data_IF_965147289097
#
_entry.id   IF_965147289097
#
_cell.length_a   1.000
_cell.length_b   1.000
_cell.length_c   1.000
_cell.angle_alpha   90.00
_cell.angle_beta   90.00
_cell.angle_gamma   90.00
#
_symmetry.space_group_name_H-M   'P 1'
#
loop_
_entity.id
_entity.type
_entity.pdbx_description
1 polymer ?
#
# COMPACT_ATOMS: atom_id res chain seq x y z
N UNK A 1 5.23 -8.28 19.23
CA UNK A 1 4.17 -7.31 19.46
C UNK A 1 4.84 -6.18 18.34
N UNK A 2 4.10 -5.65 17.72
CA UNK A 2 4.53 -4.55 16.86
C UNK A 2 3.64 -2.93 17.23
N UNK A 3 4.05 -1.87 17.07
CA UNK A 3 3.30 -1.22 17.37
C UNK A 3 3.43 -0.31 16.62
N UNK A 4 2.24 0.34 15.67
CA UNK A 4 2.17 1.03 14.69
C UNK A 4 1.71 2.92 15.18
N UNK A 5 2.09 3.69 15.39
CA UNK A 5 1.78 4.95 15.72
C UNK A 5 1.23 5.99 14.58
N UNK A 6 0.21 6.48 15.32
CA UNK A 6 -0.55 7.89 14.61
C UNK A 6 -0.23 9.17 14.43
N UNK A 7 -0.08 9.46 13.19
CA UNK A 7 0.28 10.85 13.36
C UNK A 7 -0.74 12.30 13.77
N UNK A 8 -1.72 11.20 13.33
CA UNK A 8 -3.01 12.70 12.89
C UNK A 8 -4.20 12.19 14.24
N UNK A 9 -4.19 10.96 14.85
CA UNK A 9 -5.05 10.85 15.36
C UNK A 9 -5.49 11.25 16.79
N UNK A 10 -5.71 12.61 16.83
CA UNK A 10 -5.41 14.06 18.68
C UNK A 10 -6.95 13.58 18.62
N UNK A 11 -8.07 12.32 18.86
CA UNK A 11 -9.44 12.71 19.44
C UNK A 11 -9.00 13.00 20.68
N UNK A 12 -9.50 14.79 21.12
CA UNK A 12 -9.11 15.55 22.72
C UNK A 12 -9.75 13.81 23.51
N UNK A 13 -9.23 13.25 24.18
CA UNK A 13 -9.62 13.19 25.52
C UNK A 13 -9.41 13.74 26.98
N UNK A 14 -10.97 14.06 27.99
CA UNK A 14 -10.82 14.65 28.96
C UNK A 14 -9.90 14.31 30.63
N UNK A 15 -10.25 13.03 30.21
CA UNK A 15 -9.75 11.84 31.26
C UNK A 15 -8.86 11.15 31.35
N UNK A 16 -7.96 11.13 30.12
CA UNK A 16 -7.06 9.88 29.96
C UNK A 16 -5.87 10.50 28.20
N UNK A 17 -5.05 9.75 28.03
CA UNK A 17 -4.30 10.38 27.35
C UNK A 17 -5.03 9.43 25.97
N UNK A 18 -4.86 10.62 24.82
CA UNK A 18 -5.75 9.92 23.63
C UNK A 18 -4.68 8.79 23.17
N UNK A 19 -6.11 7.64 21.91
CA UNK A 19 -4.93 6.99 21.29
C UNK A 19 -4.01 6.79 20.15
N UNK A 20 -2.73 7.05 20.13
CA UNK A 20 -2.43 7.84 18.89
C UNK A 20 -1.49 6.07 18.37
N UNK A 21 -2.07 5.29 18.49
CA UNK A 21 -1.51 4.25 17.98
C UNK A 21 -2.28 2.52 18.06
N UNK A 22 -2.15 1.96 17.09
CA UNK A 22 -2.64 0.79 16.90
C UNK A 22 -1.55 -0.75 16.95
N UNK A 23 -1.58 -1.81 17.45
CA UNK A 23 -1.00 -3.00 18.06
C UNK A 23 -1.61 -4.10 16.88
N UNK A 24 -0.18 -4.05 16.64
CA UNK A 24 -0.19 -5.96 15.42
C UNK A 24 0.50 -6.56 15.90
N UNK A 25 -0.36 -7.64 16.57
CA UNK A 25 0.32 -8.83 17.03
C UNK A 25 0.83 -9.62 16.03
N UNK A 26 2.11 -10.45 16.25
CA UNK A 26 2.54 -11.00 15.18
C UNK A 26 2.67 -12.05 15.84
N UNK A 27 2.65 -13.56 15.12
CA UNK A 27 2.61 -14.67 15.33
C UNK A 27 2.98 -15.87 14.56
N UNK A 28 3.30 -16.92 15.12
CA UNK A 28 4.19 -17.98 14.29
C UNK A 28 3.81 -19.15 13.98
N UNK A 29 3.36 -20.10 13.47
CA UNK A 29 3.13 -21.12 13.63
C UNK A 29 4.80 -21.99 14.61
N UNK A 30 4.85 -22.73 15.80
CA UNK A 30 5.78 -22.82 16.16
C UNK A 30 6.88 -22.12 16.72
N UNK A 31 7.81 -23.11 17.15
CA UNK A 31 9.38 -21.71 17.85
C UNK A 31 9.92 -21.15 17.24
N UNK A 32 9.73 -21.18 15.58
CA UNK A 32 10.45 -20.68 14.84
C UNK A 32 10.01 -20.26 13.59
N UNK A 33 9.57 -18.68 13.01
CA UNK A 33 8.54 -18.44 11.98
C UNK A 33 9.69 -19.55 10.90
N UNK A 34 8.71 -20.00 9.78
CA UNK A 34 9.16 -20.60 8.39
C UNK A 34 10.07 -19.55 7.55
N UNK A 35 9.52 -18.35 7.62
CA UNK A 35 9.98 -17.49 6.63
C UNK A 35 10.16 -15.83 7.85
N UNK A 36 11.54 -15.31 7.67
CA UNK A 36 11.47 -13.96 8.08
C UNK A 36 12.41 -12.83 7.78
N UNK A 37 11.89 -12.16 6.84
CA UNK A 37 12.73 -11.10 5.93
C UNK A 37 12.98 -10.05 6.85
N UNK A 38 14.49 -10.06 6.69
CA UNK A 38 14.78 -8.87 8.15
C UNK A 38 15.07 -7.43 6.99
N UNK A 39 13.87 -6.93 7.15
CA UNK A 39 13.25 -5.59 6.26
C UNK A 39 14.96 -4.50 6.81
N UNK A 40 14.99 -3.85 5.55
CA UNK A 40 16.16 -2.87 5.84
C UNK A 40 14.98 -1.36 5.06
N UNK A 41 15.19 -0.66 5.76
CA UNK A 41 14.00 0.72 4.72
C UNK A 41 15.29 1.94 5.22
N UNK A 42 14.67 2.88 4.31
CA UNK A 42 15.65 4.06 4.01
C UNK A 42 14.93 5.07 4.48
N UNK A 43 14.61 5.51 5.33
CA UNK A 43 14.00 6.63 6.48
C UNK A 43 14.44 7.80 5.78
N UNK A 44 13.71 9.25 5.44
CA UNK A 44 13.85 10.39 5.18
C UNK A 44 14.96 10.60 6.26
N UNK A 45 15.83 11.70 5.64
CA UNK A 45 17.25 12.04 6.69
C UNK A 45 16.32 13.58 7.25
N UNK A 46 16.93 13.10 8.69
CA UNK A 46 16.35 14.20 9.74
C UNK A 46 16.64 15.51 9.65
N UNK A 47 16.49 16.88 10.18
CA UNK A 47 17.06 18.00 9.68
C UNK A 47 18.46 18.12 10.48
N UNK A 48 18.68 17.56 11.34
CA UNK A 48 19.64 16.71 12.53
C UNK A 48 20.68 16.38 12.03
N UNK A 49 20.62 15.53 11.04
CA UNK A 49 21.80 14.49 10.61
C UNK A 49 22.58 14.87 9.26
N UNK A 50 23.70 14.55 9.11
CA UNK A 50 24.62 15.35 8.42
C UNK A 50 24.76 14.23 7.05
N UNK A 51 24.09 13.01 7.05
CA UNK A 51 25.01 12.53 6.01
C UNK A 51 23.73 11.22 6.22
N UNK A 52 23.12 10.90 5.02
CA UNK A 52 22.68 9.73 4.36
C UNK A 52 23.41 8.29 5.11
N UNK A 53 22.03 7.67 5.34
CA UNK A 53 22.98 6.12 5.95
C UNK A 53 22.67 5.25 4.78
N UNK A 54 24.18 4.61 4.68
CA UNK A 54 24.59 4.41 2.96
C UNK A 54 24.17 2.56 3.14
N UNK A 55 23.32 1.99 4.40
CA UNK A 55 22.50 0.56 4.25
C UNK A 55 20.95 0.90 5.21
N UNK A 56 20.95 2.17 4.68
CA UNK A 56 19.26 2.24 5.73
C UNK A 56 19.49 1.44 7.24
N UNK A 57 18.12 1.29 7.88
CA UNK A 57 17.80 0.87 8.91
C UNK A 57 16.94 -0.38 9.24
N UNK A 58 17.17 -1.26 9.95
CA UNK A 58 16.68 -2.61 9.70
C UNK A 58 15.15 -1.81 10.33
N UNK A 59 14.11 -2.46 10.20
CA UNK A 59 12.69 -1.81 10.41
C UNK A 59 12.54 -2.84 11.88
N UNK A 60 11.90 -2.08 12.92
CA UNK A 60 11.81 -2.87 14.07
C UNK A 60 10.31 -2.81 14.43
N UNK A 61 9.95 -2.95 15.60
CA UNK A 61 8.86 -3.39 16.11
C UNK A 61 7.57 -1.86 16.66
N UNK A 62 8.47 -0.70 16.68
CA UNK A 62 8.33 0.34 16.95
C UNK A 62 8.24 0.91 15.02
N UNK A 63 6.65 1.12 14.36
CA UNK A 63 6.10 1.48 12.85
C UNK A 63 6.00 3.39 13.14
N UNK A 64 6.59 4.16 12.88
CA UNK A 64 6.30 5.45 13.19
C UNK A 64 5.89 6.51 11.73
N UNK A 65 6.72 5.61 10.61
CA UNK A 65 6.87 6.08 9.12
C UNK A 65 5.74 5.38 7.60
N UNK A 66 4.49 4.81 8.49
CA UNK A 66 3.75 4.50 7.76
C UNK A 66 2.64 5.70 7.87
N UNK A 67 2.34 6.39 7.25
CA UNK A 67 0.80 7.16 7.50
C UNK A 67 -0.43 6.66 7.54
N UNK A 68 -1.48 6.36 8.51
CA UNK A 68 -3.01 6.45 8.70
C UNK A 68 -3.50 7.14 7.61
N UNK A 69 -4.81 6.62 6.59
CA UNK A 69 -5.45 7.09 5.71
C UNK A 69 -6.41 8.07 6.53
N UNK A 70 -6.25 9.02 6.41
CA UNK A 70 -7.00 9.96 7.14
C UNK A 70 -8.01 10.83 5.84
N UNK A 71 -9.21 11.70 6.47
CA UNK A 71 -9.91 12.63 5.72
C UNK A 71 -9.17 13.96 5.33
N UNK A 72 -10.25 14.71 4.17
CA UNK A 72 -9.43 16.02 3.67
C UNK A 72 -7.85 16.22 2.97
N UNK A 73 -7.47 17.21 2.89
CA UNK A 73 -7.01 17.92 1.56
C UNK A 73 -5.32 16.92 1.93
N UNK A 74 -4.61 16.53 2.90
CA UNK A 74 -3.58 15.63 2.76
C UNK A 74 -3.35 13.88 2.97
N UNK A 75 -4.68 13.54 2.70
CA UNK A 75 -5.80 11.97 2.74
C UNK A 75 -4.66 11.51 1.37
N UNK A 76 -4.36 12.13 0.26
CA UNK A 76 -3.79 11.11 -0.65
C UNK A 76 -5.12 10.98 -1.64
N UNK A 77 -4.43 9.93 -2.67
CA UNK A 77 -5.57 9.06 -3.44
C UNK A 77 -6.11 7.62 -3.08
N UNK A 78 -5.14 7.51 -2.05
CA UNK A 78 -5.33 5.86 -1.54
C UNK A 78 -6.36 5.50 -0.89
N UNK A 79 -7.50 6.60 0.07
CA UNK A 79 -8.51 6.24 0.31
C UNK A 79 -9.57 6.23 -0.27
N UNK A 80 -10.40 5.41 -0.45
CA UNK A 80 -11.64 5.05 -1.30
C UNK A 80 -12.68 5.90 -0.89
N UNK A 81 -12.97 7.05 -1.76
CA UNK A 81 -14.16 7.90 -1.60
C UNK A 81 -15.26 7.69 -3.07
N UNK A 82 -16.53 8.07 -2.36
CA UNK A 82 -17.83 8.71 -3.11
C UNK A 82 -17.61 9.57 -4.10
N UNK A 83 -18.56 9.94 -4.71
CA UNK A 83 -18.72 11.28 -5.54
C UNK A 83 -18.52 12.28 -4.52
N UNK A 84 -19.06 11.90 -3.44
CA UNK A 84 -19.22 13.60 -2.98
C UNK A 84 -17.69 13.48 -1.63
N UNK A 85 -16.53 12.73 -2.46
CA UNK A 85 -15.56 12.78 -1.47
C UNK A 85 -15.71 12.34 -0.49
N UNK A 86 -16.64 11.60 0.55
CA UNK A 86 -16.38 10.60 1.56
C UNK A 86 -16.13 9.41 1.43
N UNK A 87 -15.53 9.46 2.88
CA UNK A 87 -14.87 7.21 2.50
C UNK A 87 -15.77 6.48 2.88
N UNK A 88 -15.56 5.29 1.71
CA UNK A 88 -16.25 4.78 1.31
C UNK A 88 -16.57 3.59 2.63
N UNK A 89 -14.75 3.47 3.16
CA UNK A 89 -14.39 2.65 4.42
C UNK A 89 -13.57 2.97 5.22
N UNK A 90 -14.69 3.51 6.59
CA UNK A 90 -13.61 4.02 7.05
C UNK A 90 -12.62 3.47 8.32
N UNK A 91 -12.25 2.18 8.18
CA UNK A 91 -11.29 1.02 8.58
C UNK A 91 -10.10 0.73 7.30
N UNK A 92 -10.23 1.26 6.05
CA UNK A 92 -9.29 0.97 4.85
C UNK A 92 -7.81 0.92 5.39
N UNK A 93 -7.12 -0.27 5.39
CA UNK A 93 -5.81 -0.49 5.46
C UNK A 93 -5.10 0.16 4.69
N UNK A 94 -3.96 1.30 5.02
CA UNK A 94 -2.98 1.46 3.97
C UNK A 94 -1.71 0.20 3.48
N UNK A 95 -2.09 0.51 1.96
CA UNK A 95 -0.68 -0.40 1.36
C UNK A 95 0.67 -0.74 1.81
N UNK A 96 0.80 0.34 2.22
CA UNK A 96 2.55 0.45 3.08
C UNK A 96 2.54 -0.29 4.34
N UNK A 97 1.10 -0.63 4.56
CA UNK A 97 1.47 -0.75 5.94
C UNK A 97 1.33 -3.00 5.58
N UNK A 98 0.48 -3.15 5.05
CA UNK A 98 0.57 -4.47 4.21
C UNK A 98 1.52 -4.76 3.53
N UNK A 99 2.60 -3.52 2.61
CA UNK A 99 3.75 -4.33 2.12
C UNK A 99 4.55 -4.46 2.80
N UNK A 100 4.38 -3.95 4.21
CA UNK A 100 5.23 -4.14 5.12
C UNK A 100 5.73 -5.72 5.76
N UNK A 101 4.18 -5.75 6.12
CA UNK A 101 3.90 -7.33 6.91
C UNK A 101 4.26 -8.12 5.72
N UNK A 102 3.78 -7.96 4.45
CA UNK A 102 3.73 -9.35 3.67
C UNK A 102 5.32 -9.40 2.83
N UNK A 103 6.02 -8.73 2.78
CA UNK A 103 7.50 -8.52 2.69
C UNK A 103 8.00 -9.41 3.63
N UNK A 104 7.81 -8.95 4.91
CA UNK A 104 8.72 -9.60 6.12
C UNK A 104 8.54 -11.15 6.60
N UNK A 105 7.05 -11.83 5.68
CA UNK A 105 6.81 -13.08 6.36
C UNK A 105 6.16 -13.97 5.27
N UNK A 106 6.49 -13.56 3.89
CA UNK A 106 6.32 -14.41 2.43
C UNK A 106 7.22 -14.63 1.27
N UNK A 107 7.15 -15.61 0.89
CA UNK A 107 7.93 -15.30 -0.34
C UNK A 107 7.07 -14.97 -1.64
N UNK A 108 7.59 -14.78 -3.17
CA UNK A 108 6.66 -14.97 -4.69
C UNK A 108 6.34 -16.19 -4.02
N UNK A 109 4.91 -16.27 -4.43
CA UNK A 109 4.52 -17.05 -4.91
C UNK A 109 3.38 -17.98 -3.86
N UNK A 110 3.63 -17.53 -2.48
CA UNK A 110 3.25 -17.55 -1.37
C UNK A 110 1.67 -17.33 -1.45
N UNK A 111 0.80 -18.29 -0.57
CA UNK A 111 -0.64 -17.90 -0.63
C UNK A 111 -0.75 -16.99 1.01
N UNK A 112 -1.28 -15.74 0.65
CA UNK A 112 -2.14 -15.04 2.05
C UNK A 112 -3.36 -15.32 2.17
N UNK A 113 -3.76 -15.33 3.50
CA UNK A 113 -4.76 -15.54 3.70
C UNK A 113 -5.68 -14.12 4.67
N UNK A 114 -6.47 -13.42 4.15
CA UNK A 114 -7.36 -12.45 5.24
C UNK A 114 -8.77 -12.80 5.36
N UNK A 115 -8.86 -13.57 6.34
CA UNK A 115 -10.46 -13.67 6.75
C UNK A 115 -11.38 -12.30 7.28
N UNK A 116 -10.84 -11.43 7.03
CA UNK A 116 -11.77 -9.94 7.05
C UNK A 116 -11.33 -9.12 6.60
N UNK A 117 -11.44 -9.26 5.11
CA UNK A 117 -10.90 -8.27 3.95
C UNK A 117 -11.46 -7.16 3.66
N UNK A 118 -12.25 -6.32 4.63
CA UNK A 118 -12.51 -5.15 4.36
C UNK A 118 -13.21 -4.70 2.50
N UNK A 119 -12.56 -3.40 2.56
CA UNK A 119 -12.32 -3.43 0.90
C UNK A 119 -11.06 -4.11 0.18
N UNK A 120 -10.42 -4.57 1.29
CA UNK A 120 -9.61 -5.57 -0.02
C UNK A 120 -8.15 -5.59 0.28
N UNK A 121 -7.66 -4.63 0.77
CA UNK A 121 -6.02 -4.19 0.43
C UNK A 121 -4.72 -5.45 0.46
N UNK A 122 -5.14 -6.25 1.31
CA UNK A 122 -4.37 -7.37 1.02
C UNK A 122 -4.25 -7.96 0.00
N UNK A 123 -5.14 -8.47 -0.71
CA UNK A 123 -5.40 -8.92 -2.22
C UNK A 123 -4.75 -8.21 -2.82
N UNK A 124 -4.68 -6.72 -2.73
CA UNK A 124 -4.30 -5.76 -3.68
C UNK A 124 -3.00 -5.82 -3.66
N UNK A 125 -2.31 -5.62 -2.36
CA UNK A 125 -0.22 -5.95 -2.33
C UNK A 125 -0.25 -6.96 -2.60
N UNK A 126 -1.02 -7.97 -2.18
CA UNK A 126 -0.22 -9.55 -2.32
C UNK A 126 -0.54 -9.48 -3.99
N UNK A 127 -1.19 -9.49 -4.73
CA UNK A 127 -1.19 -9.13 -6.10
C UNK A 127 0.23 -8.66 -7.03
N UNK A 128 0.03 -7.60 -6.07
CA UNK A 128 1.48 -6.58 -6.82
C UNK A 128 3.11 -6.91 -6.31
N UNK A 129 3.10 -7.62 -5.31
CA UNK A 129 3.59 -8.58 -4.51
C UNK A 129 3.77 -10.12 -5.42
N UNK A 130 3.17 -10.28 -6.16
CA UNK A 130 3.33 -11.66 -7.05
C UNK A 130 2.96 -12.88 -5.89
N UNK A 131 1.83 -12.40 -4.86
CA UNK A 131 1.51 -13.65 -4.09
C UNK A 131 0.13 -14.00 -3.93
N UNK A 132 -0.07 -15.17 -3.96
CA UNK A 132 -1.75 -15.53 -4.15
C UNK A 132 -2.33 -15.26 -2.88
N UNK A 133 -3.61 -15.02 -2.90
CA UNK A 133 -4.12 -14.46 -2.02
C UNK A 133 -5.91 -15.00 -1.63
N UNK A 134 -6.55 -15.43 -0.87
CA UNK A 134 -7.95 -15.56 -0.43
C UNK A 134 -8.18 -14.62 0.44
N UNK A 135 -9.22 -14.09 -0.03
CA UNK A 135 -9.94 -12.26 0.22
C UNK A 135 -11.44 -13.04 1.10
N UNK A 136 -11.71 -13.06 2.10
CA UNK A 136 -13.27 -13.51 3.06
C UNK A 136 -13.85 -11.95 3.69
N UNK A 137 -15.03 -11.68 3.05
CA UNK A 137 -15.69 -10.44 3.31
C UNK A 137 -16.86 -11.07 3.47
N UNK A 138 -17.67 -10.00 4.05
CA UNK A 138 -19.08 -10.60 4.48
C UNK A 138 -19.92 -9.53 4.21
N UNK A 139 -19.38 -8.22 3.73
CA UNK A 139 -20.48 -7.08 3.43
C UNK A 139 -20.51 -7.41 1.84
N UNK A 140 -21.23 -7.33 0.70
CA UNK A 140 -21.68 -7.99 -0.20
C UNK A 140 -21.04 -6.45 -1.21
N UNK A 141 -20.91 -4.92 -0.67
CA UNK A 141 -20.83 -3.88 -1.03
C UNK A 141 -18.94 -3.73 -1.07
N UNK A 142 -18.68 -4.55 -0.05
CA UNK A 142 -17.01 -4.28 -0.35
C UNK A 142 -16.60 -5.53 -0.95
N UNK A 143 -17.10 -6.13 -0.77
CA UNK A 143 -16.77 -7.78 -2.23
C UNK A 143 -16.78 -6.93 -3.64
N UNK A 144 -18.04 -6.13 -4.09
CA UNK A 144 -18.13 -5.48 -5.59
C UNK A 144 -16.45 -4.76 -5.00
N UNK A 145 -16.39 -4.00 -3.82
CA UNK A 145 -15.19 -2.88 -4.11
C UNK A 145 -13.68 -3.79 -4.13
N UNK A 146 -13.67 -4.93 -3.72
CA UNK A 146 -12.59 -5.67 -3.36
C UNK A 146 -12.57 -5.82 -5.31
N UNK A 147 -13.24 -6.72 -5.92
CA UNK A 147 -13.53 -7.14 -7.08
C UNK A 147 -12.71 -5.90 -8.17
N UNK A 148 -13.14 -4.80 -8.18
CA UNK A 148 -13.17 -3.62 -9.05
C UNK A 148 -11.84 -3.72 -8.40
N UNK A 149 -10.69 -3.11 -7.20
CA UNK A 149 -9.63 -2.97 -7.19
C UNK A 149 -9.07 -4.28 -7.60
N UNK A 150 -9.40 -5.33 -7.75
CA UNK A 150 -8.17 -6.29 -7.57
C UNK A 150 -8.48 -6.35 -9.70
N UNK A 151 -9.26 -5.79 -10.59
CA UNK A 151 -9.31 -5.69 -11.30
C UNK A 151 -8.67 -4.68 -12.66
N UNK A 152 -9.21 -3.09 -11.95
CA UNK A 152 -8.30 -2.31 -12.45
C UNK A 152 -7.31 -1.54 -12.41
N UNK A 153 -6.77 -0.67 -12.98
CA UNK A 153 -5.11 -0.37 -13.32
C UNK A 153 -4.76 0.65 -11.63
N UNK A 154 -3.64 0.70 -10.76
CA UNK A 154 -3.62 0.76 -9.69
C UNK A 154 -3.77 1.99 -8.97
N UNK A 155 -3.74 3.10 -9.68
CA UNK A 155 -4.06 4.58 -8.86
C UNK A 155 -3.33 4.65 -7.87
N UNK A 156 -4.57 5.05 -6.72
CA UNK A 156 -3.83 5.18 -4.86
C UNK A 156 -3.70 3.98 -4.82
N UNK A 157 -3.27 2.82 -4.78
CA UNK A 157 -2.68 1.32 -4.32
C UNK A 157 -1.59 1.04 -5.06
N UNK A 158 -1.00 1.68 -5.96
CA UNK A 158 0.40 1.68 -6.40
C UNK A 158 1.14 1.35 -5.65
N UNK A 159 2.15 0.23 -5.54
CA UNK A 159 3.26 -0.15 -3.99
C UNK A 159 5.05 0.76 -5.30
N UNK A 160 4.69 0.29 -6.49
CA UNK A 160 5.61 0.46 -6.72
C UNK A 160 6.50 1.27 -6.21
N UNK A 161 6.45 2.65 -5.98
CA UNK A 161 6.93 3.86 -5.47
C UNK A 161 7.82 3.40 -4.36
N UNK A 162 6.86 2.70 -3.10
CA UNK A 162 7.60 1.97 -2.28
C UNK A 162 8.73 1.10 -2.31
N UNK A 163 8.98 0.63 -3.55
CA UNK A 163 10.37 -0.66 -3.46
C UNK A 163 11.55 0.04 -3.03
N UNK A 164 11.73 1.47 -3.83
CA UNK A 164 12.90 2.53 -3.77
C UNK A 164 12.75 2.77 -2.15
N UNK A 165 11.68 2.50 -0.80
CA UNK A 165 12.28 2.35 0.34
C UNK A 165 12.65 1.51 1.08
N UNK A 166 12.65 0.28 0.73
CA UNK A 166 12.77 -0.95 0.81
C UNK A 166 14.47 -1.14 0.01
N UNK A 167 15.13 -0.70 -1.01
CA UNK A 167 16.42 -0.70 -1.23
C UNK A 167 17.57 -1.25 -0.96
N UNK A 168 17.80 -0.92 0.33
CA UNK A 168 18.79 -1.61 1.38
C UNK A 168 18.40 -3.19 1.53
N UNK A 169 17.22 -3.53 1.57
CA UNK A 169 16.91 -5.26 1.85
C UNK A 169 18.20 -6.08 1.36
N UNK A 170 18.69 -6.93 2.25
CA UNK A 170 19.10 -7.79 1.01
C UNK A 170 18.37 -8.60 -0.19
N UNK A 171 18.56 -9.33 -0.79
CA UNK A 171 18.19 -9.67 -1.66
C UNK A 171 16.59 -9.32 -1.97
N UNK A 172 16.04 -8.15 -1.91
CA UNK A 172 15.32 -7.78 -2.04
C UNK A 172 14.47 -8.23 -3.62
N UNK A 173 15.31 -7.99 -5.14
CA UNK A 173 14.35 -9.19 -6.05
C UNK A 173 14.26 -10.06 -6.17
N UNK A 174 14.65 -11.02 -4.90
CA UNK A 174 14.14 -12.48 -4.28
C UNK A 174 12.67 -12.19 -3.88
N UNK A 175 12.39 -11.09 -3.46
CA UNK A 175 10.82 -11.31 -2.55
C UNK A 175 10.31 -10.16 -3.26
N UNK A 176 10.85 -8.97 -3.91
CA UNK A 176 10.07 -7.92 -4.50
C UNK A 176 11.13 -8.15 -5.71
N UNK A 177 10.38 -8.56 -6.88
CA UNK A 177 11.33 -8.76 -8.69
C UNK A 177 10.64 -7.05 -9.15
N UNK A 178 12.01 -6.62 -9.60
CA UNK A 178 11.39 -5.63 -10.29
C UNK A 178 11.37 -4.99 -11.47
N UNK A 179 11.13 -6.48 -12.60
CA UNK A 179 10.80 -6.64 -13.53
C UNK A 179 8.87 -6.04 -14.03
N UNK A 180 8.37 -6.95 -12.73
CA UNK A 180 6.84 -6.47 -12.45
C UNK A 180 6.75 -4.73 -12.20
N UNK A 181 7.82 -3.74 -11.79
CA UNK A 181 7.42 -2.47 -11.59
C UNK A 181 8.21 -1.61 -13.09
N UNK A 182 8.74 -2.47 -13.93
CA UNK A 182 8.75 -2.15 -14.96
C UNK A 182 7.76 -1.89 -16.18
N UNK A 183 7.12 -3.32 -16.34
CA UNK A 183 5.77 -3.54 -17.42
C UNK A 183 4.96 -1.94 -17.40
N UNK A 184 4.62 -2.11 -15.70
CA UNK A 184 3.56 -1.18 -15.39
C UNK A 184 3.73 0.39 -16.15
N UNK A 185 4.90 0.92 -15.63
CA UNK A 185 5.53 2.23 -16.68
C UNK A 185 5.00 2.15 -18.01
N UNK A 186 5.37 1.37 -18.52
CA UNK A 186 5.33 1.07 -20.12
C UNK A 186 3.40 1.31 -20.86
N UNK A 187 3.17 0.81 -20.10
CA UNK A 187 1.42 0.56 -19.51
C UNK A 187 1.05 2.03 -19.89
N UNK A 188 1.31 2.50 -18.52
CA UNK A 188 0.46 3.95 -18.66
C UNK A 188 1.25 5.17 -19.23
N UNK A 189 1.98 5.08 -19.75
CA UNK A 189 2.93 5.80 -20.70
C UNK A 189 2.29 5.38 -22.56
N UNK A 190 1.73 4.40 -22.27
CA UNK A 190 0.85 3.83 -23.69
C UNK A 190 -0.39 4.68 -23.72
N UNK A 191 -1.19 4.40 -22.52
CA UNK A 191 -2.11 4.90 -22.11
C UNK A 191 -2.79 6.74 -22.51
N UNK A 192 -1.28 7.57 -21.87
CA UNK A 192 -1.64 8.93 -21.73
C UNK A 192 -1.15 9.13 -23.71
N UNK A 193 -0.59 8.49 -24.30
CA UNK A 193 -0.16 8.61 -26.01
C UNK A 193 -1.88 7.75 -26.61
N UNK A 194 -2.30 6.81 -26.17
CA UNK A 194 -3.67 7.11 -26.66
C UNK A 194 -5.10 7.85 -26.33
N UNK A 195 -4.77 8.57 -25.42
CA UNK A 195 -5.28 9.68 -24.52
C UNK A 195 -5.58 10.77 -25.68
N UNK A 196 -4.14 11.03 -25.95
CA UNK A 196 -4.12 12.10 -27.06
C UNK A 196 -4.30 11.98 -27.90
N UNK A 197 -4.59 11.11 -28.74
CA UNK A 197 -4.88 10.47 -29.99
C UNK A 197 -6.30 10.88 -30.09
N UNK A 198 -7.05 10.49 -29.23
CA UNK A 198 -8.32 10.74 -29.15
C UNK A 198 -8.45 12.04 -29.29
N UNK A 199 -7.75 12.72 -28.50
CA UNK A 199 -8.30 14.24 -28.94
C UNK A 199 -7.93 14.91 -29.62
N UNK A 200 -7.26 14.47 -30.80
CA UNK A 200 -7.10 15.21 -32.28
C UNK A 200 -7.80 14.59 -33.28
N UNK A 201 -8.87 13.45 -32.77
CA UNK A 201 -9.97 12.51 -33.79
C UNK A 201 -11.15 13.48 -33.75
N UNK A 202 -11.57 14.33 -32.32
CA UNK A 202 -12.78 14.90 -32.27
C UNK A 202 -12.93 16.29 -33.00
N UNK A 203 -11.12 16.62 -33.06
CA UNK A 203 -11.24 18.25 -34.02
C UNK A 203 -11.75 18.22 -34.98
N UNK A 204 -11.58 17.41 -35.98
CA UNK A 204 -11.49 17.33 -37.33
C UNK A 204 -13.37 17.14 -38.08
N UNK A 205 -13.91 16.99 -37.40
CA UNK A 205 -15.78 16.86 -37.69
C UNK A 205 -16.52 17.99 -37.74
N UNK A 206 -16.00 19.33 -37.58
CA UNK A 206 -16.74 20.14 -37.77
C UNK A 206 -16.83 20.82 -39.00
N UNK A 207 -17.99 20.85 -39.69
CA UNK A 207 -19.01 21.34 -40.49
C UNK A 207 -17.71 21.66 -41.94
N UNK A 208 -18.77 21.22 -43.08
CA UNK A 208 -19.10 22.30 -43.98
C UNK A 208 -20.38 22.29 -44.32
N UNK A 209 -21.21 23.97 -44.66
CA UNK A 209 -22.56 24.52 -45.31
C UNK A 209 -22.94 23.96 -44.45
#
# INVERSE_FOLDING_TARGET
MIIWKKLTSAVPQKYRFGKQYQIIAFFTKGKRPRIFHRLRIDLPLEPHHKFERENGVYATDLWTDIRELTAGYFAGDEALRDEDDNRLHKQQAPVALLTRIILASSNVGDLILDPFSGTGTTGVVAKQLNRRSINIEIDPKNVEIINMRLKDDLGGDDISELRHYYRFTKKLDKIWPSDLVKEKRDVHGSLLQFLDKSRITEKTNGNPS
#
